data_IF_663352881472
#
_entry.id   IF_663352881472
#
_cell.length_a   1.000
_cell.length_b   1.000
_cell.length_c   1.000
_cell.angle_alpha   90.00
_cell.angle_beta   90.00
_cell.angle_gamma   90.00
#
_symmetry.space_group_name_H-M   'P 1'
#
loop_
_entity.id
_entity.type
_entity.pdbx_description
1 polymer ?
#
# COMPACT_ATOMS: atom_id res chain seq x y z
N UNK A 1 7.47 -9.76 -14.89
CA UNK A 1 6.46 -9.63 -13.44
C UNK A 1 6.30 -10.27 -12.22
N UNK A 2 6.82 -11.32 -12.27
CA UNK A 2 7.53 -12.19 -11.15
C UNK A 2 8.36 -11.31 -9.89
N UNK A 3 8.87 -10.32 -10.44
CA UNK A 3 10.04 -9.79 -9.26
C UNK A 3 9.16 -8.34 -8.72
N UNK A 4 8.14 -7.38 -9.22
CA UNK A 4 7.33 -6.72 -8.86
C UNK A 4 6.46 -6.97 -8.17
N UNK A 5 5.61 -8.33 -8.42
CA UNK A 5 4.56 -8.68 -7.19
C UNK A 5 5.28 -9.44 -5.90
N UNK A 6 6.26 -9.96 -6.11
CA UNK A 6 7.49 -10.36 -4.88
C UNK A 6 7.87 -9.30 -3.85
N UNK A 7 8.60 -7.98 -4.82
CA UNK A 7 8.09 -6.63 -3.90
C UNK A 7 7.95 -6.34 -3.42
N UNK A 8 6.45 -6.10 -4.46
CA UNK A 8 5.47 -5.69 -3.28
C UNK A 8 4.80 -6.22 -2.06
N UNK A 9 4.86 -8.10 -2.15
CA UNK A 9 4.39 -8.42 -1.27
C UNK A 9 5.59 -8.40 0.09
N UNK A 10 7.05 -8.45 -0.44
CA UNK A 10 7.83 -7.51 0.53
C UNK A 10 7.48 -6.43 1.38
N UNK A 11 7.34 -5.40 0.59
CA UNK A 11 7.03 -4.29 0.86
C UNK A 11 5.88 -4.20 2.24
N UNK A 12 4.69 -4.93 1.50
CA UNK A 12 3.19 -5.36 2.24
C UNK A 12 4.01 -5.67 4.25
N UNK A 13 4.39 -6.94 3.67
CA UNK A 13 5.09 -7.92 4.90
C UNK A 13 5.88 -6.45 5.98
N UNK A 14 6.58 -5.89 5.10
CA UNK A 14 7.68 -5.34 6.48
C UNK A 14 6.89 -4.07 6.66
N UNK A 15 5.78 -3.36 6.32
CA UNK A 15 4.88 -2.45 6.63
C UNK A 15 4.20 -3.09 8.09
N UNK A 16 3.56 -4.40 7.62
CA UNK A 16 2.61 -4.69 8.52
C UNK A 16 4.14 -5.33 10.18
N UNK A 17 4.97 -6.15 9.39
CA UNK A 17 5.65 -6.03 10.89
C UNK A 17 6.33 -4.85 11.48
N UNK A 18 6.48 -3.90 10.51
CA UNK A 18 6.67 -2.56 11.47
C UNK A 18 5.79 -2.00 12.59
N UNK A 19 4.36 -1.72 11.83
CA UNK A 19 3.19 -1.58 12.60
C UNK A 19 3.24 -2.15 13.74
N UNK A 20 3.50 -3.66 13.78
CA UNK A 20 2.91 -4.70 15.00
C UNK A 20 4.05 -4.42 16.03
N UNK A 21 5.53 -3.81 15.57
CA UNK A 21 6.96 -3.44 16.60
C UNK A 21 6.60 -2.74 16.89
N UNK A 22 5.76 -0.84 16.56
CA UNK A 22 5.90 0.13 16.96
C UNK A 22 4.60 0.13 17.79
N UNK A 23 3.69 -0.26 17.21
CA UNK A 23 2.38 -0.61 18.21
C UNK A 23 2.28 -1.01 19.76
N UNK A 24 3.69 -2.29 19.29
CA UNK A 24 4.21 -2.70 20.75
C UNK A 24 4.78 -1.67 21.68
N UNK A 25 5.51 -1.21 21.10
CA UNK A 25 6.36 0.10 21.56
C UNK A 25 5.74 1.16 22.28
N UNK A 26 4.49 1.55 21.61
CA UNK A 26 3.42 2.82 22.00
C UNK A 26 3.06 2.05 23.48
N UNK A 27 2.44 0.71 23.06
CA UNK A 27 1.98 0.07 24.13
C UNK A 27 2.34 0.56 25.96
N UNK A 28 3.84 -0.02 25.21
CA UNK A 28 4.62 -0.25 26.40
C UNK A 28 4.77 1.34 27.48
N UNK A 29 5.13 2.44 26.27
CA UNK A 29 5.51 3.34 26.39
C UNK A 29 4.20 3.91 27.01
N UNK A 30 2.83 3.77 26.77
CA UNK A 30 1.68 4.59 27.29
C UNK A 30 1.60 3.86 28.53
N UNK A 31 1.38 2.45 28.57
CA UNK A 31 1.67 1.85 30.56
C UNK A 31 2.71 2.12 31.05
N UNK A 32 3.82 3.11 30.99
CA UNK A 32 4.96 3.57 31.44
C UNK A 32 4.12 4.92 31.83
N UNK A 33 4.09 5.42 30.91
CA UNK A 33 3.42 6.85 30.76
C UNK A 33 2.15 6.72 32.30
N UNK A 34 1.12 5.76 31.79
CA UNK A 34 -0.05 5.72 32.53
C UNK A 34 0.13 5.30 34.37
N UNK A 35 1.33 4.74 34.18
CA UNK A 35 1.56 3.83 35.94
C UNK A 35 2.51 5.13 36.88
N UNK A 36 2.81 6.19 36.34
CA UNK A 36 3.75 7.12 36.76
C UNK A 36 3.20 8.18 36.86
N UNK A 37 3.00 8.81 38.29
CA UNK A 37 1.91 9.62 38.64
C UNK A 37 3.37 11.47 38.38
N UNK A 38 4.06 10.88 37.70
CA UNK A 38 5.10 12.35 37.59
C UNK A 38 4.71 12.81 36.32
N UNK A 39 4.69 14.57 36.20
CA UNK A 39 3.95 14.91 35.06
C UNK A 39 5.48 15.21 34.20
N UNK A 40 6.55 14.91 34.72
CA UNK A 40 8.18 15.11 33.82
C UNK A 40 8.22 14.04 33.20
N UNK A 41 7.41 12.68 33.04
CA UNK A 41 7.66 11.10 32.58
C UNK A 41 7.02 11.26 31.36
N UNK A 42 5.69 12.28 31.12
CA UNK A 42 5.38 12.66 29.69
C UNK A 42 6.02 13.73 29.09
N UNK A 43 6.73 14.54 29.52
CA UNK A 43 7.73 15.70 28.96
C UNK A 43 8.87 14.50 28.56
N UNK A 44 9.47 13.55 29.15
CA UNK A 44 10.70 12.57 28.63
C UNK A 44 10.18 11.77 27.80
N UNK A 45 9.17 11.14 27.84
CA UNK A 45 8.37 10.45 26.41
C UNK A 45 7.58 10.17 25.88
N UNK A 46 6.91 11.67 25.75
CA UNK A 46 6.05 12.17 25.51
C UNK A 46 7.15 12.25 23.32
N UNK A 47 8.25 12.63 23.07
CA UNK A 47 8.57 13.12 22.24
C UNK A 47 8.72 11.78 21.69
N UNK A 48 8.85 10.67 22.23
CA UNK A 48 9.33 9.06 21.81
C UNK A 48 7.90 8.79 21.29
N UNK A 49 6.75 8.84 22.19
CA UNK A 49 5.46 8.24 21.58
C UNK A 49 5.23 9.29 19.93
N UNK A 50 5.80 10.91 19.97
CA UNK A 50 5.13 10.77 18.88
C UNK A 50 5.95 10.72 17.42
N UNK A 51 7.45 10.18 17.95
CA UNK A 51 8.05 9.36 16.59
C UNK A 51 7.41 7.83 16.51
N UNK A 52 6.84 7.71 17.79
CA UNK A 52 5.92 5.86 17.08
C UNK A 52 4.49 6.24 16.70
N UNK A 53 3.97 7.40 16.78
CA UNK A 53 2.91 7.97 15.95
C UNK A 53 3.60 8.07 14.61
N UNK A 54 4.64 9.16 14.26
CA UNK A 54 5.13 9.71 13.06
C UNK A 54 5.06 8.67 12.24
N UNK A 55 5.68 7.23 12.83
CA UNK A 55 6.05 5.87 11.90
C UNK A 55 4.63 5.56 11.58
N UNK A 56 3.76 5.38 12.80
CA UNK A 56 2.97 4.72 12.07
C UNK A 56 2.06 5.43 11.07
N UNK A 57 1.66 6.84 10.58
CA UNK A 57 1.83 7.73 10.31
C UNK A 57 1.95 7.31 8.08
N UNK A 58 3.43 6.97 8.25
CA UNK A 58 4.17 6.85 7.20
C UNK A 58 4.30 6.02 6.82
N UNK A 59 4.03 4.80 7.98
CA UNK A 59 3.77 3.22 7.10
C UNK A 59 2.25 3.51 6.41
N UNK A 60 1.30 4.10 7.11
CA UNK A 60 0.10 4.50 6.47
C UNK A 60 -0.22 4.98 5.00
N UNK A 61 0.85 5.96 5.06
CA UNK A 61 0.98 6.56 3.72
C UNK A 61 1.87 5.57 2.72
N UNK A 62 2.98 4.93 2.93
CA UNK A 62 3.10 3.73 2.16
C UNK A 62 2.41 2.60 2.17
N UNK A 63 0.89 2.20 2.70
CA UNK A 63 -0.02 1.61 2.28
C UNK A 63 -0.54 2.17 1.37
N UNK A 64 -0.81 3.36 1.20
CA UNK A 64 -1.89 3.71 0.40
C UNK A 64 -0.93 4.25 -1.15
N UNK A 65 0.06 4.09 -1.08
CA UNK A 65 0.69 4.28 -2.07
C UNK A 65 1.40 3.28 -2.82
N UNK A 66 1.18 1.80 -1.94
CA UNK A 66 1.58 0.76 -2.78
C UNK A 66 0.14 0.46 -3.99
N UNK A 67 -1.69 0.53 -2.35
CA UNK A 67 -2.08 0.35 -3.37
C UNK A 67 -3.04 1.22 -4.42
N UNK A 68 -2.05 2.39 -4.60
CA UNK A 68 -2.43 3.14 -5.92
C UNK A 68 -1.71 2.80 -6.55
N UNK A 69 -0.36 1.59 -6.62
CA UNK A 69 0.23 1.47 -7.75
C UNK A 69 -0.47 0.25 -8.12
N UNK A 70 -1.34 -0.99 -7.30
CA UNK A 70 -2.23 -1.87 -7.46
C UNK A 70 -3.20 -1.45 -8.38
N UNK A 71 -3.87 -0.74 -8.14
CA UNK A 71 -4.90 -0.49 -8.89
C UNK A 71 -4.68 0.35 -9.77
N UNK A 72 -3.28 0.96 -10.45
CA UNK A 72 -2.49 1.18 -11.73
C UNK A 72 -2.23 0.27 -12.57
N UNK A 73 -1.66 -0.63 -11.78
CA UNK A 73 -1.91 -2.23 -12.87
C UNK A 73 -2.84 -2.65 -13.18
N UNK A 74 -4.24 -2.65 -12.19
CA UNK A 74 -5.14 -3.25 -12.92
C UNK A 74 -5.69 -2.58 -14.16
N UNK A 75 -5.54 -1.31 -14.33
CA UNK A 75 -6.17 -0.15 -15.52
C UNK A 75 -4.98 -0.42 -16.85
N UNK A 76 -4.08 -1.28 -16.97
CA UNK A 76 -3.27 -1.24 -17.97
C UNK A 76 -3.92 -2.40 -19.34
N UNK A 77 -5.45 -2.63 -18.56
CA UNK A 77 -5.51 -3.43 -19.75
C UNK A 77 -7.29 -2.65 -20.61
N UNK A 78 -6.51 -1.82 -21.69
CA UNK A 78 -6.89 -1.00 -22.35
C UNK A 78 -6.30 -1.84 -23.34
N UNK A 79 -6.66 -2.75 -23.94
CA UNK A 79 -6.83 -3.49 -25.21
C UNK A 79 -8.06 -4.11 -25.90
N UNK A 80 -7.90 -4.30 -27.21
CA UNK A 80 -9.45 -4.47 -27.81
C UNK A 80 -9.41 -6.03 -27.56
N UNK A 81 -10.94 -6.78 -26.45
CA UNK A 81 -10.72 -7.83 -26.19
C UNK A 81 -10.67 -8.94 -27.73
N UNK A 82 -11.16 -10.01 -27.78
CA UNK A 82 -11.04 -11.16 -28.27
C UNK A 82 -12.32 -10.28 -29.10
N UNK A 83 -12.91 -10.15 -28.93
CA UNK A 83 -14.36 -10.07 -29.80
C UNK A 83 -14.47 -8.74 -30.60
N UNK A 84 -14.06 -8.16 -29.58
CA UNK A 84 -13.57 -6.75 -30.23
C UNK A 84 -12.80 -6.93 -31.50
N UNK A 85 -11.41 -7.27 -31.24
CA UNK A 85 -10.77 -8.02 -32.60
C UNK A 85 -11.49 -8.81 -33.68
N UNK A 86 -11.97 -9.72 -33.14
CA UNK A 86 -12.68 -10.97 -34.64
C UNK A 86 -13.81 -10.10 -34.89
N UNK A 87 -14.89 -8.81 -34.08
CA UNK A 87 -15.68 -8.44 -35.19
C UNK A 87 -14.76 -7.29 -35.97
N UNK A 88 -13.65 -6.77 -35.64
CA UNK A 88 -12.76 -5.90 -36.61
C UNK A 88 -11.73 -6.66 -37.93
N UNK A 89 -11.80 -8.02 -37.85
CA UNK A 89 -11.89 -8.74 -38.75
C UNK A 89 -12.56 -9.19 -39.63
N UNK A 90 -13.95 -9.29 -39.00
CA UNK A 90 -14.86 -9.46 -40.23
C UNK A 90 -15.50 -7.82 -40.88
N UNK A 91 -14.95 -6.88 -40.32
CA UNK A 91 -15.50 -5.69 -41.16
C UNK A 91 -14.58 -5.27 -42.12
N UNK A 92 -12.96 -6.03 -41.64
CA UNK A 92 -11.99 -5.51 -42.58
C UNK A 92 -12.44 -6.76 -44.09
N UNK A 93 -12.62 -7.91 -43.74
CA UNK A 93 -13.12 -9.04 -44.57
C UNK A 93 -14.18 -8.30 -45.69
N UNK A 94 -15.19 -7.99 -44.82
CA UNK A 94 -16.33 -7.05 -45.86
C UNK A 94 -16.24 -6.28 -46.64
N UNK A 95 -15.09 -5.33 -46.12
CA UNK A 95 -14.75 -3.92 -47.13
C UNK A 95 -13.64 -4.37 -47.84
N UNK A 96 -12.98 -5.74 -48.06
CA UNK A 96 -12.11 -6.08 -49.04
C UNK A 96 -12.91 -7.06 -49.74
N UNK A 97 -13.79 -7.49 -49.43
CA UNK A 97 -14.70 -8.17 -50.65
C UNK A 97 -15.69 -7.19 -51.61
N UNK A 98 -15.58 -6.07 -51.30
CA UNK A 98 -16.64 -4.94 -51.67
C UNK A 98 -15.47 -3.90 -52.68
N UNK A 99 -14.47 -4.08 -52.46
CA UNK A 99 -13.38 -3.08 -53.26
C UNK A 99 -12.71 -4.06 -54.51
#
# INVERSE_FOLDING_TARGET
>A
MVKLEMYLGEAISNIREDRKTTKKLLQDLVKTMSSSSEDDIHKQVGVVAAKYVETLQRSNEQLVKIVALLQKKQKEDVGLSEEDKEGLFDLIKDVKDVA
#
